data_IF_674319266426
#
_entry.id   IF_674319266426
#
_cell.length_a   1.000
_cell.length_b   1.000
_cell.length_c   1.000
_cell.angle_alpha   90.00
_cell.angle_beta   90.00
_cell.angle_gamma   90.00
#
_symmetry.space_group_name_H-M   'P 1'
#
loop_
_entity.id
_entity.type
_entity.pdbx_description
1 polymer ?
#
# COMPACT_ATOMS: atom_id res chain seq x y z
N UNK A 1 -6.19 0.54 17.26
CA UNK A 1 -5.83 -0.73 17.24
C UNK A 1 -5.48 -2.19 18.02
N UNK A 2 -4.82 -1.69 18.92
CA UNK A 2 -4.79 -3.12 19.82
C UNK A 2 -5.90 -3.62 20.53
N UNK A 3 -6.76 -2.38 20.83
CA UNK A 3 -8.19 -2.80 21.33
C UNK A 3 -9.30 -3.22 20.64
N UNK A 4 -9.23 -2.73 19.45
CA UNK A 4 -10.09 -3.55 18.54
C UNK A 4 -9.26 -4.71 18.00
N UNK A 5 -8.28 -4.97 17.99
CA UNK A 5 -7.45 -6.17 17.65
C UNK A 5 -7.72 -7.50 18.60
N UNK A 6 -7.68 -6.88 19.99
CA UNK A 6 -8.31 -7.59 21.16
C UNK A 6 -9.79 -8.32 20.67
N UNK A 7 -10.68 -6.91 20.61
CA UNK A 7 -12.47 -7.07 20.22
C UNK A 7 -12.54 -8.03 19.22
N UNK A 8 -12.06 -8.10 18.42
CA UNK A 8 -12.42 -8.62 16.86
C UNK A 8 -11.28 -10.23 17.20
N UNK A 9 -10.87 -10.80 17.99
CA UNK A 9 -9.70 -11.43 18.14
C UNK A 9 -9.07 -12.18 16.78
N UNK A 10 -8.43 -10.66 16.08
CA UNK A 10 -7.75 -10.67 14.80
C UNK A 10 -6.64 -11.69 14.74
N UNK A 11 -6.47 -12.46 13.75
CA UNK A 11 -5.79 -13.10 13.35
C UNK A 11 -4.43 -12.78 12.77
N UNK A 12 -4.71 -12.18 11.89
CA UNK A 12 -3.64 -11.10 11.31
C UNK A 12 -4.11 -9.47 11.28
N UNK A 13 -2.57 -8.98 10.60
CA UNK A 13 -2.57 -7.23 10.23
C UNK A 13 -2.56 -7.26 8.60
N UNK A 14 -3.02 -6.49 8.18
CA UNK A 14 -2.77 -5.90 6.87
C UNK A 14 -2.28 -4.62 7.06
N UNK A 15 -0.82 -4.30 6.52
CA UNK A 15 -0.19 -2.81 6.51
C UNK A 15 -0.32 -2.26 4.69
N UNK A 16 -1.33 -0.95 4.23
CA UNK A 16 -1.76 -0.86 3.10
C UNK A 16 -0.39 -0.91 2.05
N UNK A 17 0.64 0.27 2.74
CA UNK A 17 1.56 0.81 2.33
C UNK A 17 1.95 1.89 3.67
N UNK A 18 3.27 2.77 3.12
CA UNK A 18 3.67 3.68 3.27
C UNK A 18 4.74 3.56 4.60
N UNK A 19 5.21 2.33 5.04
CA UNK A 19 5.60 1.50 6.40
C UNK A 19 6.36 2.32 7.32
N UNK A 20 7.06 2.79 6.60
CA UNK A 20 8.77 3.50 7.39
C UNK A 20 8.56 5.24 6.77
N UNK A 21 7.91 6.36 7.40
CA UNK A 21 8.41 7.84 6.96
C UNK A 21 9.22 8.69 7.44
N UNK A 22 10.07 9.74 6.98
CA UNK A 22 9.32 9.84 5.33
C UNK A 22 10.42 9.38 4.33
N UNK A 23 11.24 8.62 4.49
CA UNK A 23 12.46 8.04 3.52
C UNK A 23 12.54 6.88 3.88
N UNK A 24 11.49 5.70 4.52
CA UNK A 24 11.69 4.16 4.62
C UNK A 24 12.74 3.60 5.54
N UNK A 25 13.32 2.37 5.40
CA UNK A 25 14.35 2.56 6.27
C UNK A 25 15.96 2.41 5.61
N UNK A 26 17.00 2.95 6.44
CA UNK A 26 18.12 2.57 5.76
C UNK A 26 18.92 1.26 5.82
N UNK A 27 18.37 0.46 6.49
CA UNK A 27 19.21 -0.76 6.69
C UNK A 27 18.34 -1.93 7.42
N UNK A 28 18.83 -3.26 7.14
CA UNK A 28 18.02 -4.15 8.27
C UNK A 28 18.39 -3.68 10.17
N UNK A 29 19.23 -2.51 10.53
CA UNK A 29 19.90 -2.40 11.35
C UNK A 29 19.01 -1.01 12.17
N UNK A 30 18.64 -0.41 10.90
CA UNK A 30 17.65 1.00 11.18
C UNK A 30 16.73 1.36 12.88
N UNK A 31 17.44 1.62 13.84
CA UNK A 31 16.55 1.72 14.82
C UNK A 31 14.71 2.60 15.05
N UNK A 32 14.66 3.05 13.82
CA UNK A 32 13.48 3.67 12.99
C UNK A 32 12.00 2.57 13.01
N UNK A 33 12.83 1.05 12.95
CA UNK A 33 12.30 0.10 12.85
C UNK A 33 11.43 -0.96 14.04
N UNK A 34 12.69 -0.41 15.70
CA UNK A 34 11.86 -0.40 16.93
C UNK A 34 11.04 0.78 17.46
N UNK A 35 11.84 1.99 16.98
CA UNK A 35 11.08 3.27 17.56
C UNK A 35 9.68 3.57 16.41
N UNK A 36 9.12 3.11 15.63
CA UNK A 36 7.95 3.56 14.79
C UNK A 36 7.54 2.26 14.84
N UNK A 37 7.73 1.00 14.80
CA UNK A 37 6.62 -0.16 14.45
C UNK A 37 7.07 -1.36 16.21
N UNK A 38 7.98 -1.74 16.81
CA UNK A 38 8.16 -2.32 17.56
C UNK A 38 7.91 -1.92 18.69
N UNK A 39 7.73 -0.72 19.22
CA UNK A 39 7.78 0.21 20.33
C UNK A 39 6.01 0.63 20.35
N UNK A 40 5.82 0.56 19.32
CA UNK A 40 4.50 1.53 19.01
C UNK A 40 3.09 0.13 19.08
N UNK A 41 3.89 -0.68 18.69
CA UNK A 41 2.42 -1.65 18.37
C UNK A 41 2.48 -2.92 19.62
N UNK A 42 2.99 -2.72 20.29
CA UNK A 42 3.63 -3.56 21.78
C UNK A 42 2.03 -4.31 22.42
N UNK A 43 0.88 -4.17 22.22
CA UNK A 43 -0.10 -4.92 22.15
C UNK A 43 -0.40 -6.16 22.29
N UNK A 44 -0.49 -7.05 22.71
CA UNK A 44 -0.60 -8.67 22.38
C UNK A 44 -1.68 -9.22 21.75
N UNK A 45 -2.45 -8.66 21.70
CA UNK A 45 -3.18 -8.60 19.97
C UNK A 45 -3.10 -7.85 19.00
N UNK A 46 -1.96 -7.36 18.70
CA UNK A 46 -0.77 -7.13 17.70
C UNK A 46 -0.06 -7.68 17.19
N UNK A 47 0.62 -8.87 18.39
CA UNK A 47 1.68 -9.94 17.89
C UNK A 47 1.10 -11.05 17.30
N UNK A 48 0.83 -10.97 16.33
CA UNK A 48 0.04 -11.37 14.88
C UNK A 48 1.05 -11.40 13.47
N UNK A 49 0.70 -12.22 12.61
CA UNK A 49 1.23 -11.88 11.55
C UNK A 49 0.95 -10.69 10.68
N UNK A 50 2.02 -9.80 10.65
CA UNK A 50 1.58 -9.02 9.88
C UNK A 50 2.02 -9.12 8.12
N UNK A 51 1.21 -8.82 7.30
CA UNK A 51 1.19 -8.75 5.70
C UNK A 51 1.24 -7.96 5.20
N UNK A 52 2.08 -7.03 4.81
CA UNK A 52 2.70 -5.56 4.49
C UNK A 52 2.87 -5.49 2.76
N UNK A 53 2.62 -4.35 2.27
CA UNK A 53 3.20 -3.98 0.84
C UNK A 53 3.94 -2.99 1.28
N UNK A 54 4.50 -2.35 0.13
CA UNK A 54 5.39 -1.28 0.52
C UNK A 54 5.12 0.00 -0.04
N UNK A 55 5.22 1.11 0.32
CA UNK A 55 4.52 2.03 -0.34
C UNK A 55 5.59 3.39 -0.74
N UNK A 56 5.14 4.69 -1.20
CA UNK A 56 6.22 5.44 -2.30
C UNK A 56 7.51 5.75 -1.18
N UNK A 57 6.80 5.74 0.13
CA UNK A 57 7.69 6.16 1.02
C UNK A 57 8.85 5.31 1.72
N UNK A 58 8.78 4.07 1.50
CA UNK A 58 9.50 2.74 1.41
C UNK A 58 10.30 2.75 0.53
N UNK A 59 10.12 3.39 -0.92
CA UNK A 59 11.27 3.23 -1.43
C UNK A 59 11.98 3.97 -1.81
N UNK A 60 11.94 5.16 -0.90
CA UNK A 60 12.86 6.50 -0.71
C UNK A 60 13.82 5.94 -0.22
N UNK A 61 13.93 5.00 0.68
CA UNK A 61 14.67 4.15 1.61
C UNK A 61 15.21 2.90 1.13
N UNK A 62 15.85 1.98 1.92
CA UNK A 62 16.59 0.66 1.32
C UNK A 62 15.69 -0.23 1.71
N UNK A 63 14.53 -0.63 0.45
CA UNK A 63 13.64 -1.36 0.12
C UNK A 63 13.68 -2.83 0.63
N UNK A 64 14.93 -2.97 0.12
CA UNK A 64 15.87 -4.44 0.78
C UNK A 64 15.94 -4.93 2.11
N UNK A 65 15.66 -3.67 2.79
CA UNK A 65 16.08 -3.89 4.57
C UNK A 65 14.30 -4.34 5.10
N UNK A 66 13.56 -3.80 4.42
CA UNK A 66 12.28 -4.17 4.94
C UNK A 66 11.62 -5.30 5.35
N UNK A 67 11.88 -6.25 4.24
CA UNK A 67 11.78 -8.18 4.52
C UNK A 67 10.50 -8.27 3.99
N UNK A 68 10.12 -6.82 3.56
CA UNK A 68 8.78 -7.33 2.61
C UNK A 68 8.63 -7.94 1.13
N UNK A 69 7.54 -8.86 1.13
CA UNK A 69 7.34 -9.45 0.00
C UNK A 69 6.70 -8.28 -1.24
N UNK A 70 7.25 -8.09 -2.05
CA UNK A 70 6.58 -6.87 -3.12
C UNK A 70 5.12 -7.28 -3.40
N UNK A 71 4.80 -8.25 -3.57
CA UNK A 71 3.39 -8.97 -4.60
C UNK A 71 3.91 -9.94 -4.34
N UNK A 72 2.50 -10.73 -3.53
CA UNK A 72 2.24 -11.97 -2.80
C UNK A 72 0.72 -12.65 -3.06
N UNK A 73 0.38 -14.11 -2.90
CA UNK A 73 -0.89 -13.76 -2.40
C UNK A 73 -0.59 -15.28 -1.56
N UNK A 74 -2.19 -14.50 -0.52
CA UNK A 74 -2.53 -15.62 0.82
C UNK A 74 -3.65 -15.84 0.75
N UNK A 75 -4.09 -17.26 0.86
CA UNK A 75 -4.90 -17.72 1.28
C UNK A 75 -5.03 -18.24 2.35
N UNK A 76 -6.45 -17.86 3.14
CA UNK A 76 -6.75 -17.96 4.55
C UNK A 76 -7.68 -19.47 4.44
N UNK A 77 -8.34 -20.06 3.24
CA UNK A 77 -8.83 -20.98 3.13
C UNK A 77 -10.94 -20.34 2.42
N UNK A 78 -10.81 -19.06 3.36
CA UNK A 78 -12.52 -18.40 3.48
C UNK A 78 -12.56 -17.43 2.43
N UNK A 79 -11.06 -16.63 1.80
CA UNK A 79 -11.01 -15.32 1.41
C UNK A 79 -9.31 -15.61 0.88
N UNK A 80 -9.52 -15.34 -0.12
CA UNK A 80 -8.09 -14.69 -1.42
C UNK A 80 -7.61 -13.33 -1.18
N UNK A 81 -6.86 -13.10 -0.47
CA UNK A 81 -5.53 -11.80 -0.61
C UNK A 81 -4.66 -11.74 -1.70
N UNK A 82 -4.81 -10.59 -2.87
CA UNK A 82 -3.86 -10.35 -3.70
C UNK A 82 -3.36 -9.04 -2.83
N UNK A 83 -1.86 -8.86 -2.31
CA UNK A 83 -0.86 -8.31 -2.35
C UNK A 83 -0.29 -7.75 -3.18
N UNK A 84 0.00 -6.33 -4.10
CA UNK A 84 0.93 -5.67 -4.87
C UNK A 84 0.52 -4.46 -4.52
N UNK A 85 2.63 -4.62 -4.62
CA UNK A 85 2.91 -3.08 -4.85
C UNK A 85 2.43 -2.51 -6.22
N UNK A 86 1.63 -1.40 -5.57
CA UNK A 86 1.35 -0.13 -6.60
C UNK A 86 2.78 0.68 -7.04
N UNK A 87 3.45 1.13 -6.45
CA UNK A 87 4.70 2.16 -6.52
C UNK A 87 5.49 1.87 -8.17
N UNK A 88 5.95 0.64 -8.27
CA UNK A 88 6.58 0.71 -9.81
C UNK A 88 5.26 1.05 -10.58
N UNK A 89 4.16 0.96 -10.75
CA UNK A 89 2.92 1.45 -11.79
C UNK A 89 3.00 2.90 -12.18
N UNK A 90 3.70 3.12 -11.00
CA UNK A 90 3.14 4.81 -11.23
C UNK A 90 4.43 5.61 -12.06
N UNK A 91 4.04 6.44 -13.31
CA UNK A 91 5.22 6.96 -13.91
C UNK A 91 5.84 8.08 -13.23
N UNK A 92 5.20 8.86 -12.20
CA UNK A 92 5.26 9.84 -11.52
C UNK A 92 6.58 9.84 -10.75
N UNK A 93 7.11 8.41 -10.29
CA UNK A 93 7.68 8.56 -9.64
C UNK A 93 9.16 7.97 -10.34
N UNK A 94 8.95 7.69 -11.09
CA UNK A 94 10.27 7.25 -12.16
C UNK A 94 10.67 8.60 -12.86
N UNK A 95 9.99 9.59 -13.01
CA UNK A 95 10.09 11.21 -13.41
C UNK A 95 10.22 12.28 -12.93
N UNK A 96 9.91 12.42 -11.17
CA UNK A 96 10.14 13.21 -10.43
C UNK A 96 12.06 13.35 -10.09
N UNK A 97 12.34 14.43 -9.60
CA UNK A 97 13.41 15.33 -8.94
C UNK A 97 13.27 15.18 -7.68
N UNK A 98 12.30 15.32 -6.92
CA UNK A 98 12.40 15.48 -5.69
C UNK A 98 12.89 14.33 -4.68
N UNK A 99 13.00 13.31 -4.92
CA UNK A 99 13.36 12.17 -3.96
C UNK A 99 13.97 11.28 -4.68
N UNK A 100 14.68 10.69 -4.41
CA UNK A 100 15.73 9.49 -4.66
C UNK A 100 14.78 8.45 -4.27
N UNK A 101 14.92 6.95 -5.09
CA UNK A 101 14.16 5.95 -5.26
C UNK A 101 14.90 4.91 -5.55
N UNK A 102 14.86 3.48 -4.54
CA UNK A 102 15.55 2.21 -4.66
C UNK A 102 14.47 1.42 -5.72
N UNK A 103 15.21 1.30 -7.12
CA UNK A 103 14.69 0.44 -7.71
C UNK A 103 15.48 -0.90 -8.13
N UNK A 104 15.75 -1.43 -6.57
CA UNK A 104 16.90 -2.56 -7.17
C UNK A 104 15.40 -3.70 -6.68
N UNK A 105 15.88 -4.61 -8.23
CA UNK A 105 14.81 -5.39 -7.98
C UNK A 105 13.56 -5.35 -8.93
N UNK A 106 13.42 -4.11 -9.26
CA UNK A 106 12.13 -3.37 -10.01
C UNK A 106 12.66 -3.50 -11.49
N UNK A 107 14.13 -3.12 -11.88
CA UNK A 107 14.55 -2.59 -13.39
C UNK A 107 14.76 -4.21 -13.90
N UNK A 108 14.77 -4.22 -15.05
CA UNK A 108 13.86 -3.28 -15.56
C UNK A 108 12.40 -3.36 -15.18
N UNK A 109 11.81 -1.96 -15.52
CA UNK A 109 10.70 -1.52 -15.40
C UNK A 109 9.26 -2.18 -15.91
N UNK A 110 9.47 -2.51 -17.19
CA UNK A 110 8.59 -3.36 -18.02
C UNK A 110 8.48 -4.69 -18.02
N UNK A 111 9.81 -4.95 -17.92
CA UNK A 111 9.47 -6.76 -17.59
C UNK A 111 9.42 -7.14 -15.72
N UNK A 112 9.59 -6.49 -14.80
CA UNK A 112 8.40 -6.81 -13.59
C UNK A 112 7.05 -6.40 -13.26
N UNK A 113 7.04 -5.51 -14.22
CA UNK A 113 6.03 -4.67 -14.36
C UNK A 113 4.65 -6.23 -14.94
N UNK A 114 5.76 -6.86 -16.17
CA UNK A 114 4.72 -7.75 -16.94
C UNK A 114 4.59 -9.34 -16.13
N UNK A 115 5.75 -9.24 -15.54
CA UNK A 115 5.95 -10.71 -14.21
C UNK A 115 4.91 -10.35 -13.35
N UNK A 116 4.70 -9.63 -12.04
CA UNK A 116 4.20 -9.03 -11.30
C UNK A 116 2.88 -9.16 -11.81
N UNK A 117 1.84 -8.88 -12.82
CA UNK A 117 0.77 -9.13 -13.77
C UNK A 117 0.37 -10.21 -13.74
N UNK A 118 1.44 -11.36 -14.56
CA UNK A 118 1.39 -12.69 -14.59
C UNK A 118 1.10 -13.75 -13.34
N UNK A 119 1.89 -12.88 -12.13
CA UNK A 119 2.13 -14.04 -10.52
C UNK A 119 0.79 -13.53 -10.14
N UNK A 120 -0.14 -12.40 -10.04
CA UNK A 120 -1.16 -12.22 -9.35
C UNK A 120 -2.43 -12.42 -10.46
N UNK A 121 -1.87 -13.27 -11.60
CA UNK A 121 -3.02 -13.65 -12.52
C UNK A 121 -3.54 -12.34 -13.12
N UNK A 122 -3.12 -11.46 -13.05
CA UNK A 122 -3.93 -9.62 -13.46
C UNK A 122 -3.63 -9.77 -15.01
N UNK A 123 -4.72 -10.15 -16.49
CA UNK A 123 -4.30 -9.70 -17.37
C UNK A 123 -4.55 -7.85 -17.58
N UNK A 124 -3.13 -7.50 -18.07
CA UNK A 124 -3.31 -5.65 -17.80
C UNK A 124 -3.59 -5.76 -19.00
N UNK A 125 -4.67 -4.42 -19.37
CA UNK A 125 -4.83 -3.18 -20.08
C UNK A 125 -5.31 -2.02 -19.22
N UNK A 126 -4.14 -0.86 -19.37
CA UNK A 126 -4.32 0.29 -19.08
C UNK A 126 -5.69 0.80 -17.92
N UNK A 127 -6.01 0.18 -17.50
CA UNK A 127 -6.70 0.26 -16.17
C UNK A 127 -6.91 -0.43 -15.30
N UNK A 128 -7.06 0.02 -14.27
CA UNK A 128 -6.81 -1.01 -12.55
C UNK A 128 -7.96 -1.43 -12.47
N UNK A 129 -9.02 -0.97 -12.75
CA UNK A 129 -10.34 -0.88 -12.46
C UNK A 129 -10.84 -2.44 -13.24
N UNK A 130 -10.96 -2.37 -14.43
CA UNK A 130 -11.30 -3.44 -15.09
C UNK A 130 -10.42 -4.81 -14.85
N UNK A 131 -9.65 -4.61 -14.46
CA UNK A 131 -8.89 -6.18 -13.93
C UNK A 131 -9.56 -6.37 -12.51
N UNK A 132 -9.91 -5.60 -11.42
CA UNK A 132 -10.44 -6.32 -10.59
C UNK A 132 -12.40 -6.79 -11.15
N UNK A 133 -12.99 -6.08 -11.91
CA UNK A 133 -13.82 -6.23 -12.47
C UNK A 133 -14.45 -7.86 -13.29
N UNK A 134 -12.84 -7.57 -14.00
CA UNK A 134 -13.16 -8.88 -14.72
C UNK A 134 -12.53 -10.30 -14.13
N UNK A 135 -12.15 -10.09 -12.34
CA UNK A 135 -11.80 -11.23 -11.27
C UNK A 135 -12.92 -11.12 -10.32
N UNK A 136 -14.17 -10.55 -10.38
CA UNK A 136 -15.13 -10.60 -9.53
C UNK A 136 -14.27 -9.76 -8.00
N UNK A 137 -13.30 -9.12 -8.12
CA UNK A 137 -13.01 -9.35 -6.87
C UNK A 137 -13.98 -8.27 -5.71
N UNK A 138 -14.24 -8.68 -4.55
CA UNK A 138 -15.20 -7.94 -3.54
C UNK A 138 -14.43 -6.89 -2.80
N UNK A 139 -13.25 -6.60 -2.41
CA UNK A 139 -12.92 -5.53 -1.76
C UNK A 139 -11.20 -4.84 -2.71
N UNK A 140 -11.50 -3.76 -2.78
CA UNK A 140 -10.00 -3.15 -3.03
C UNK A 140 -9.38 -2.32 -1.78
N UNK A 141 -8.32 -2.30 -1.18
CA UNK A 141 -8.22 -1.47 -0.02
C UNK A 141 -6.62 -1.11 -0.18
N UNK A 142 -6.78 0.09 -0.20
CA UNK A 142 -5.54 0.87 -0.15
C UNK A 142 -5.13 1.99 0.90
N UNK A 143 -3.87 2.01 0.79
CA UNK A 143 -3.56 3.28 1.82
C UNK A 143 -2.89 5.01 0.92
N UNK A 144 -2.27 5.21 1.58
CA UNK A 144 -2.03 6.64 0.68
C UNK A 144 -2.65 8.06 1.16
N UNK A 145 -3.09 8.58 0.32
CA UNK A 145 -4.56 9.22 0.50
C UNK A 145 -4.42 9.14 2.30
N UNK A 146 -3.91 10.48 3.23
CA UNK A 146 -4.04 9.92 4.71
C UNK A 146 -5.44 10.31 5.39
N UNK A 147 -6.35 9.60 4.76
CA UNK A 147 -8.02 9.74 5.28
C UNK A 147 -8.33 8.07 5.59
N UNK A 148 -9.65 7.77 5.86
CA UNK A 148 -10.75 7.05 5.79
C UNK A 148 -11.71 7.13 4.87
N UNK A 149 -11.64 6.49 3.90
CA UNK A 149 -12.71 6.22 2.93
C UNK A 149 -13.22 4.70 2.26
N UNK A 150 -15.03 5.29 1.87
CA UNK A 150 -15.57 3.65 1.40
C UNK A 150 -16.48 4.54 0.18
N UNK A 151 -16.10 3.82 -0.90
CA UNK A 151 -16.45 4.38 -2.08
C UNK A 151 -17.33 2.67 -2.74
N UNK A 152 -18.51 3.22 -3.19
CA UNK A 152 -19.47 1.96 -3.47
C UNK A 152 -19.98 2.75 -5.01
N UNK A 153 -20.03 2.08 -6.15
CA UNK A 153 -21.00 1.42 -7.15
C UNK A 153 -21.94 1.30 -7.21
N UNK A 154 -22.99 1.80 -7.92
CA UNK A 154 -24.40 1.10 -7.88
C UNK A 154 -24.18 0.23 -9.44
N UNK A 155 -23.15 0.38 -10.31
CA UNK A 155 -22.71 -0.85 -11.40
C UNK A 155 -21.73 -1.68 -11.20
N UNK A 156 -21.27 -1.85 -10.34
CA UNK A 156 -20.13 -2.07 -9.60
C UNK A 156 -20.09 -3.13 -8.01
N UNK A 157 -19.98 -4.42 -7.85
CA UNK A 157 -20.42 -4.50 -6.50
C UNK A 157 -18.79 -4.58 -5.53
N UNK A 158 -17.75 -3.93 -6.24
CA UNK A 158 -16.77 -4.12 -5.95
C UNK A 158 -16.68 -2.63 -4.82
N UNK A 159 -16.16 -2.97 -3.63
CA UNK A 159 -16.25 -1.91 -2.40
C UNK A 159 -14.82 -1.52 -2.42
N UNK A 160 -14.56 -0.27 -2.42
CA UNK A 160 -13.09 0.47 -2.50
C UNK A 160 -13.43 1.06 -1.08
N UNK A 161 -12.14 0.22 -0.20
CA UNK A 161 -12.08 0.91 1.22
C UNK A 161 -10.30 1.56 1.29
N UNK A 162 -10.31 3.28 1.48
CA UNK A 162 -8.84 3.56 1.50
C UNK A 162 -8.65 3.65 3.15
N UNK A 163 -7.38 2.92 4.11
CA UNK A 163 -7.08 3.18 5.38
C UNK A 163 -5.63 3.59 5.87
N UNK A 164 -5.60 4.93 4.95
CA UNK A 164 -4.41 5.79 4.95
C UNK A 164 -4.52 6.43 6.37
N UNK A 165 -5.30 6.46 7.63
CA UNK A 165 -5.34 7.74 8.37
C UNK A 165 -4.50 6.82 9.16
N UNK A 166 -3.42 6.48 9.48
CA UNK A 166 -2.75 5.47 10.32
C UNK A 166 -2.10 6.07 11.58
N UNK A 167 -1.44 6.66 10.30
CA UNK A 167 -0.23 8.00 11.42
C UNK A 167 -0.16 9.58 11.37
N UNK A 168 -0.54 9.92 10.10
CA UNK A 168 -0.75 11.12 9.07
C UNK A 168 -2.23 11.09 9.11
N UNK A 169 -3.15 12.40 9.66
CA UNK A 169 -4.74 12.24 9.70
C UNK A 169 -4.53 13.67 8.64
N UNK A 170 -5.36 13.88 7.62
CA UNK A 170 -5.77 15.08 7.03
C UNK A 170 -5.98 16.18 8.20
N UNK A 171 -5.88 17.23 8.02
CA UNK A 171 -5.94 18.73 8.68
C UNK A 171 -7.19 19.66 8.56
N UNK A 172 -7.66 19.45 7.33
CA UNK A 172 -8.42 20.12 6.87
C UNK A 172 -7.92 21.62 5.55
N UNK A 173 -6.96 21.03 5.56
CA UNK A 173 -6.44 22.59 4.51
C UNK A 173 -6.41 21.93 3.09
N UNK A 174 -7.32 22.62 2.23
CA UNK A 174 -7.71 22.32 1.02
C UNK A 174 -6.96 23.26 0.02
N UNK A 175 -6.24 22.96 -1.14
CA UNK A 175 -5.91 23.67 -2.05
C UNK A 175 -6.37 24.29 -3.04
N UNK A 176 -6.30 25.65 -3.62
CA UNK A 176 -7.21 25.72 -4.68
C UNK A 176 -7.07 25.48 -6.17
N UNK A 177 -8.02 24.78 -6.70
CA UNK A 177 -8.19 24.38 -7.54
C UNK A 177 -8.40 24.42 -9.02
N UNK A 178 -7.06 23.52 -9.98
CA UNK A 178 -7.00 23.74 -11.25
C UNK A 178 -7.41 22.69 -12.35
N UNK A 179 -8.37 23.07 -13.18
CA UNK A 179 -8.79 22.26 -14.38
C UNK A 179 -8.40 21.92 -14.86
N UNK A 180 -7.72 22.32 -15.49
CA UNK A 180 -6.45 21.65 -16.30
C UNK A 180 -5.63 19.85 -15.94
N UNK A 181 -5.53 19.86 -14.51
CA UNK A 181 -5.40 18.81 -13.80
C UNK A 181 -6.10 17.18 -13.40
N UNK A 182 -5.52 16.30 -13.09
CA UNK A 182 -6.02 15.63 -13.06
C UNK A 182 -5.42 15.09 -11.50
N UNK A 183 -5.32 15.99 -10.38
CA UNK A 183 -4.75 16.41 -9.13
C UNK A 183 -6.19 15.45 -8.46
N UNK A 184 -5.10 14.20 -7.90
CA UNK A 184 -6.43 13.83 -6.86
C UNK A 184 -5.52 14.86 -6.02
N UNK A 185 -6.86 15.13 -5.02
CA UNK A 185 -6.44 16.88 -4.55
C UNK A 185 -5.26 17.20 -3.45
N UNK A 186 -4.41 16.08 -3.45
CA UNK A 186 -3.27 15.88 -2.10
C UNK A 186 -2.58 15.15 -2.11
N UNK A 187 -0.85 15.72 -2.28
CA UNK A 187 0.00 15.29 -1.82
C UNK A 187 0.31 14.53 -0.89
N UNK A 188 -0.09 13.45 -0.29
CA UNK A 188 0.70 12.23 -0.10
C UNK A 188 2.67 12.68 0.53
#
# INVERSE_FOLDING_TARGET
MGKVGKELDADFIISTDDNFYDDGLIDEEDPLFVESFTEVYTSNSLQKQWYSVLGNHDYRGNVLAQFCLRSFIVNSGNAEFFFVDTTPFQDKYFTEEKHEYDWRGVLPREEYLSNVLKEVDMALVDQFLPILEANEVDLYINGHDHCLQHISSQNSPIQFLTSGGGSKAWRGDVNEWNPNEMKFYYNG
#
